data_IF_530992931925
#
_entry.id   IF_530992931925
#
_cell.length_a   1.000
_cell.length_b   1.000
_cell.length_c   1.000
_cell.angle_alpha   90.00
_cell.angle_beta   90.00
_cell.angle_gamma   90.00
#
_symmetry.space_group_name_H-M   'P 1'
#
loop_
_entity.id
_entity.type
_entity.pdbx_description
1 polymer ?
#
# COMPACT_ATOMS: atom_id res chain seq x y z
N UNK A 1 -26.97 13.45 -12.80
CA UNK A 1 -28.07 11.86 -12.59
C UNK A 1 -27.39 11.37 -11.60
N UNK A 2 -27.84 11.27 -10.35
CA UNK A 2 -26.92 10.63 -8.81
C UNK A 2 -26.84 9.63 -9.35
N UNK A 3 -25.68 9.40 -9.81
CA UNK A 3 -24.72 7.74 -9.72
C UNK A 3 -25.74 6.79 -8.48
N UNK A 4 -26.53 5.56 -8.57
CA UNK A 4 -27.23 4.92 -7.86
C UNK A 4 -26.00 4.14 -7.31
N UNK A 5 -25.45 4.85 -6.48
CA UNK A 5 -24.68 3.63 -5.26
C UNK A 5 -25.71 2.74 -4.89
N UNK A 6 -26.93 2.91 -4.53
CA UNK A 6 -27.56 2.28 -4.11
C UNK A 6 -28.30 0.90 -4.94
N UNK A 7 -27.69 -0.43 -4.45
CA UNK A 7 -27.99 -1.25 -4.67
C UNK A 7 -26.80 -2.62 -5.53
N UNK A 8 -25.54 -1.80 -5.02
CA UNK A 8 -24.16 -2.54 -4.97
C UNK A 8 -24.12 -3.78 -4.50
N UNK A 9 -24.80 -4.84 -4.25
CA UNK A 9 -24.68 -6.46 -3.56
C UNK A 9 -23.17 -6.48 -3.28
N UNK A 10 -22.19 -5.91 -3.95
CA UNK A 10 -20.49 -6.25 -3.85
C UNK A 10 -20.13 -5.04 -3.45
N UNK A 11 -18.96 -5.10 -2.72
CA UNK A 11 -17.94 -3.92 -2.35
C UNK A 11 -17.25 -3.72 -3.69
N UNK A 12 -16.58 -2.44 -4.09
CA UNK A 12 -16.30 -2.06 -4.76
C UNK A 12 -15.26 -1.41 -4.59
N UNK A 13 -13.70 -1.47 -4.95
CA UNK A 13 -12.43 -0.86 -5.08
C UNK A 13 -12.08 -0.06 -5.92
N UNK A 14 -12.55 1.44 -6.32
CA UNK A 14 -11.61 2.45 -7.53
C UNK A 14 -10.34 2.31 -7.37
N UNK A 15 -9.54 1.74 -7.88
CA UNK A 15 -8.43 1.77 -7.95
C UNK A 15 -7.23 2.20 -9.51
N UNK A 16 -6.03 3.13 -8.79
CA UNK A 16 -5.21 3.05 -10.32
C UNK A 16 -4.36 1.69 -10.49
N UNK A 17 -3.68 1.82 -11.34
CA UNK A 17 -3.25 0.91 -11.60
C UNK A 17 -1.58 0.42 -11.08
N UNK A 18 -1.25 2.03 -11.08
CA UNK A 18 0.62 1.97 -10.65
C UNK A 18 0.57 2.61 -8.85
N UNK A 19 -0.74 3.10 -8.42
CA UNK A 19 -0.15 4.13 -7.26
C UNK A 19 0.07 3.05 -6.11
N UNK A 20 0.48 3.57 -5.45
CA UNK A 20 1.17 2.99 -4.05
C UNK A 20 0.28 2.74 -3.18
N UNK A 21 -0.38 3.86 -3.10
CA UNK A 21 -1.96 3.91 -2.15
C UNK A 21 -3.13 2.57 -2.74
N UNK A 22 -3.54 2.51 -3.63
CA UNK A 22 -4.16 1.58 -4.55
C UNK A 22 -3.26 0.11 -3.92
N UNK A 23 -2.29 -0.47 -4.30
CA UNK A 23 -1.46 -1.41 -4.05
C UNK A 23 -1.62 -1.99 -2.33
N UNK A 24 -1.57 -0.75 -1.63
CA UNK A 24 -1.79 -0.74 -0.20
C UNK A 24 -2.87 -1.85 0.11
N UNK A 25 -3.53 -1.24 0.16
CA UNK A 25 -5.69 -1.49 -0.48
C UNK A 25 -5.78 -2.68 -0.70
N UNK A 26 -5.23 -2.79 -1.88
CA UNK A 26 -5.42 -4.38 -2.72
C UNK A 26 -4.56 -5.74 -1.84
N UNK A 27 -3.61 -5.17 -1.21
CA UNK A 27 -2.91 -6.48 -0.57
C UNK A 27 -3.56 -6.74 0.56
N UNK A 28 -4.02 -5.72 1.62
CA UNK A 28 -4.61 -5.78 2.82
C UNK A 28 -6.66 -6.77 1.97
N UNK A 29 -7.00 -6.42 1.01
CA UNK A 29 -7.77 -7.24 0.68
C UNK A 29 -7.62 -8.44 -0.06
N UNK A 30 -6.44 -8.66 -0.39
CA UNK A 30 -5.92 -10.22 -0.47
C UNK A 30 -5.72 -11.08 0.74
N UNK A 31 -4.88 -10.51 1.85
CA UNK A 31 -4.54 -11.05 2.80
C UNK A 31 -5.60 -11.47 3.44
N UNK A 32 -6.68 -10.87 3.53
CA UNK A 32 -8.07 -11.02 4.33
C UNK A 32 -8.89 -11.88 3.39
N UNK A 33 -8.25 -12.06 2.22
CA UNK A 33 -9.41 -13.20 1.43
C UNK A 33 -11.12 -12.76 1.27
N UNK A 34 -10.67 -11.19 1.29
CA UNK A 34 -12.00 -10.60 0.50
C UNK A 34 -12.04 -9.96 -0.89
N UNK A 35 -13.33 -11.16 -1.72
CA UNK A 35 -13.55 -10.42 -2.59
C UNK A 35 -14.35 -9.32 -2.85
N UNK A 36 -13.70 -8.53 -4.08
CA UNK A 36 -14.18 -7.15 -4.20
C UNK A 36 -13.74 -7.10 -5.99
N UNK A 37 -15.10 -6.05 -5.79
CA UNK A 37 -14.86 -6.15 -7.37
C UNK A 37 -13.93 -4.57 -8.12
N UNK A 38 -12.61 -4.80 -8.35
CA UNK A 38 -11.55 -3.57 -8.93
C UNK A 38 -12.33 -3.24 -10.11
N UNK A 39 -11.97 -1.60 -9.97
CA UNK A 39 -12.89 -0.63 -10.70
C UNK A 39 -11.43 0.02 -11.08
N UNK A 40 -10.80 0.02 -12.05
CA UNK A 40 -9.60 0.08 -12.43
C UNK A 40 -9.98 1.90 -13.45
N UNK A 41 -9.86 3.19 -12.45
CA UNK A 41 -9.97 4.58 -12.64
C UNK A 41 -8.95 4.57 -14.10
N UNK A 42 -8.02 4.45 -14.30
CA UNK A 42 -6.74 4.51 -15.28
C UNK A 42 -6.63 3.97 -16.36
N UNK A 43 -8.05 3.44 -16.62
CA UNK A 43 -8.40 2.43 -18.18
C UNK A 43 -9.90 2.66 -18.50
N UNK A 44 -10.57 3.35 -17.50
CA UNK A 44 -12.00 3.31 -17.89
C UNK A 44 -12.63 4.74 -17.27
N UNK A 45 -13.11 6.17 -18.42
CA UNK A 45 -13.37 7.60 -18.41
C UNK A 45 -14.58 7.44 -17.72
N UNK A 46 -14.98 5.98 -17.70
CA UNK A 46 -16.33 6.45 -16.90
C UNK A 46 -16.55 6.35 -14.93
N UNK A 47 -15.39 5.16 -15.09
CA UNK A 47 -14.82 4.92 -13.69
C UNK A 47 -14.31 6.11 -13.02
N UNK A 48 -13.73 6.74 -13.95
CA UNK A 48 -13.27 8.16 -13.46
C UNK A 48 -14.33 9.36 -13.09
N UNK A 49 -15.53 9.37 -14.32
CA UNK A 49 -16.41 10.03 -13.73
C UNK A 49 -17.08 9.78 -12.16
N UNK A 50 -17.34 8.27 -11.96
CA UNK A 50 -17.95 7.62 -10.76
C UNK A 50 -16.98 7.78 -9.99
N UNK A 51 -15.71 7.92 -9.79
CA UNK A 51 -14.98 8.28 -9.18
C UNK A 51 -15.14 10.19 -8.16
N UNK A 52 -15.64 10.49 -9.21
CA UNK A 52 -15.61 12.30 -9.10
C UNK A 52 -16.63 12.41 -8.09
N UNK A 53 -17.68 11.48 -8.42
CA UNK A 53 -19.10 11.64 -7.38
C UNK A 53 -18.56 11.88 -6.54
N UNK A 54 -18.48 10.23 -6.06
CA UNK A 54 -18.02 9.55 -4.55
C UNK A 54 -16.67 10.34 -4.08
N UNK A 55 -16.39 10.71 -4.04
CA UNK A 55 -14.48 11.05 -3.70
C UNK A 55 -14.35 13.24 -3.42
N UNK A 56 -14.65 13.93 -3.21
CA UNK A 56 -14.57 15.20 -2.97
C UNK A 56 -13.37 15.43 -3.36
N UNK A 57 -11.73 14.22 -3.28
CA UNK A 57 -11.16 14.76 -3.91
C UNK A 57 -10.45 14.14 -5.25
N UNK A 58 -11.77 13.44 -6.18
CA UNK A 58 -11.58 12.66 -6.95
C UNK A 58 -10.02 11.87 -6.97
N UNK A 59 -9.88 11.30 -6.05
CA UNK A 59 -8.63 10.42 -5.66
C UNK A 59 -8.72 8.79 -5.59
N UNK A 60 -8.29 7.48 -6.37
CA UNK A 60 -8.00 6.69 -5.85
C UNK A 60 -6.91 6.18 -5.03
N UNK A 61 -7.09 5.52 -3.99
CA UNK A 61 -8.35 4.26 -3.59
C UNK A 61 -9.23 5.42 -2.71
N UNK A 62 -10.65 4.60 -4.02
CA UNK A 62 -11.88 4.95 -3.02
C UNK A 62 -12.74 3.48 -2.89
N UNK A 63 -13.21 2.95 -1.59
CA UNK A 63 -13.59 2.04 -1.54
C UNK A 63 -15.32 2.09 -1.37
N UNK A 64 -16.45 1.42 -1.96
CA UNK A 64 -17.85 1.50 -1.51
C UNK A 64 -18.33 0.35 -1.07
N UNK A 65 -18.65 0.28 0.02
CA UNK A 65 -19.44 -0.86 0.55
C UNK A 65 -20.82 -0.60 0.81
N UNK A 66 -21.69 -1.17 -0.45
CA UNK A 66 -22.57 -0.39 0.09
C UNK A 66 -23.29 1.03 0.21
N UNK A 67 -23.32 1.42 1.22
CA UNK A 67 -23.97 3.26 0.91
C UNK A 67 -22.99 3.59 2.01
N UNK A 68 -22.19 2.82 2.24
CA UNK A 68 -20.98 3.31 2.93
C UNK A 68 -19.54 3.57 1.56
N UNK A 69 -19.40 5.20 1.77
CA UNK A 69 -17.97 5.69 0.96
C UNK A 69 -16.99 5.83 1.53
N UNK A 70 -15.48 5.21 1.02
CA UNK A 70 -14.74 5.49 2.15
C UNK A 70 -13.45 5.86 1.23
N UNK A 71 -12.51 7.16 1.39
CA UNK A 71 -11.35 7.51 0.65
C UNK A 71 -10.02 7.27 1.79
N UNK A 72 -8.86 7.58 1.50
CA UNK A 72 -7.63 7.19 1.71
C UNK A 72 -7.32 5.91 2.22
N UNK A 73 -6.13 5.77 1.70
CA UNK A 73 -5.97 3.95 2.23
C UNK A 73 -5.52 3.47 3.37
N UNK A 74 -4.91 4.44 4.13
CA UNK A 74 -5.04 4.20 5.51
C UNK A 74 -6.54 3.74 6.28
N UNK A 75 -7.67 4.80 6.04
CA UNK A 75 -9.09 5.31 6.51
C UNK A 75 -9.85 3.67 5.87
N UNK A 76 -9.19 3.17 4.79
CA UNK A 76 -9.99 2.25 4.22
C UNK A 76 -9.28 0.72 5.01
N UNK A 77 -8.32 0.53 4.82
CA UNK A 77 -7.48 -0.24 5.82
C UNK A 77 -7.49 -0.43 7.20
N UNK A 78 -8.28 0.23 7.52
CA UNK A 78 -8.11 0.46 8.95
C UNK A 78 -9.88 -0.39 9.23
N UNK A 79 -11.00 0.26 8.11
CA UNK A 79 -12.33 -0.07 8.09
C UNK A 79 -12.03 -1.77 7.62
N UNK A 80 -11.27 -2.05 7.18
CA UNK A 80 -11.52 -3.70 6.35
C UNK A 80 -10.60 -4.44 7.51
N UNK A 81 -9.89 -3.89 8.73
CA UNK A 81 -9.21 -5.00 9.33
C UNK A 81 -10.38 -4.78 10.79
N UNK A 82 -10.93 -3.85 11.00
CA UNK A 82 -11.92 -4.22 12.12
C UNK A 82 -13.22 -4.69 11.29
N UNK A 83 -13.75 -4.60 9.89
CA UNK A 83 -15.03 -4.96 9.44
C UNK A 83 -14.37 -6.66 9.27
N UNK A 84 -13.67 -7.01 9.13
CA UNK A 84 -12.90 -8.60 8.55
C UNK A 84 -12.07 -8.66 9.60
N UNK A 85 -12.20 -9.34 10.81
CA UNK A 85 -11.23 -9.25 12.35
C UNK A 85 -10.02 -10.60 12.03
N UNK A 86 -10.35 -11.19 10.68
CA UNK A 86 -9.22 -12.37 10.54
C UNK A 86 -8.93 -12.46 9.04
N UNK A 87 -7.96 -12.43 9.16
CA UNK A 87 -6.56 -12.97 9.87
C UNK A 87 -6.75 -11.23 10.59
N UNK A 88 -5.49 -10.97 11.59
CA UNK A 88 -6.15 -9.80 12.12
C UNK A 88 -4.57 -9.09 11.87
N UNK A 89 -4.65 -7.82 11.41
CA UNK A 89 -3.56 -7.28 11.01
C UNK A 89 -3.42 -6.17 12.11
N UNK A 90 -3.47 -5.83 12.71
CA UNK A 90 -3.48 -5.53 13.74
C UNK A 90 -3.26 -5.50 15.55
N UNK A 91 -2.10 -4.95 16.64
CA UNK A 91 -2.41 -6.09 17.71
C UNK A 91 -3.93 -6.22 18.31
N UNK A 92 -4.20 -6.12 19.46
CA UNK A 92 -5.38 -6.39 19.97
C UNK A 92 -5.25 -5.45 21.11
N UNK A 93 -3.74 -5.54 21.76
CA UNK A 93 -3.38 -4.94 22.94
C UNK A 93 -2.56 -3.75 22.37
N UNK A 94 -3.76 -2.78 23.91
CA UNK A 94 -3.16 -1.21 23.03
C UNK A 94 -2.10 -0.61 22.95
N UNK A 95 -1.44 -1.02 23.63
CA UNK A 95 0.54 -0.64 24.10
C UNK A 95 0.94 -1.02 22.49
N UNK A 96 0.74 -2.16 22.31
CA UNK A 96 1.62 -3.15 20.95
C UNK A 96 1.01 -1.98 19.42
N UNK A 97 -0.52 -2.04 19.90
CA UNK A 97 -1.24 -1.27 18.82
C UNK A 97 -0.92 0.42 18.48
N UNK A 98 -0.81 1.02 19.39
CA UNK A 98 -0.22 2.60 19.70
C UNK A 98 1.12 2.16 19.10
N UNK A 99 2.22 1.75 19.26
CA UNK A 99 3.70 1.74 18.63
C UNK A 99 3.72 0.92 16.90
N UNK A 100 2.47 0.00 16.58
CA UNK A 100 2.43 -0.08 15.32
C UNK A 100 1.95 0.98 14.84
N UNK A 101 0.79 1.66 15.46
CA UNK A 101 0.56 3.20 14.50
C UNK A 101 1.44 4.28 14.54
N UNK A 102 2.70 4.16 15.17
CA UNK A 102 3.61 5.09 15.39
C UNK A 102 4.60 4.73 14.33
N UNK A 103 4.84 3.40 14.50
CA UNK A 103 5.62 3.01 12.98
C UNK A 103 5.16 3.24 11.52
N UNK A 104 3.82 3.23 11.47
CA UNK A 104 3.00 2.74 10.09
C UNK A 104 3.34 4.77 9.67
N UNK A 105 2.88 5.80 11.05
CA UNK A 105 2.87 6.98 10.59
C UNK A 105 4.07 7.49 10.20
N UNK A 106 5.20 6.72 10.84
CA UNK A 106 6.63 7.13 10.30
C UNK A 106 6.85 6.87 9.17
N UNK A 107 6.50 5.53 8.72
CA UNK A 107 6.45 5.10 7.03
C UNK A 107 6.20 6.15 6.49
N UNK A 108 4.54 6.78 6.83
CA UNK A 108 3.74 7.19 5.50
C UNK A 108 4.64 8.68 5.38
N UNK A 109 5.18 9.31 6.63
CA UNK A 109 5.55 10.76 6.68
C UNK A 109 7.16 10.51 6.52
N UNK A 110 8.64 9.43 6.31
CA UNK A 110 8.92 9.65 6.44
C UNK A 110 9.57 9.08 4.99
N UNK A 111 9.26 7.83 4.60
CA UNK A 111 9.72 7.26 3.05
C UNK A 111 8.06 7.35 1.93
N UNK A 112 7.12 7.40 2.35
CA UNK A 112 6.04 7.05 1.59
C UNK A 112 5.87 8.98 1.03
N UNK A 113 6.54 9.80 1.70
CA UNK A 113 6.74 11.29 1.03
C UNK A 113 7.27 11.15 0.19
N UNK A 114 8.55 10.78 0.44
CA UNK A 114 9.53 10.64 -0.62
C UNK A 114 9.13 9.80 -1.79
N UNK A 115 8.68 9.03 -2.03
CA UNK A 115 8.02 7.96 -3.21
C UNK A 115 7.12 9.14 -4.00
N UNK A 116 6.73 9.52 -3.25
CA UNK A 116 5.82 10.84 -4.21
C UNK A 116 6.23 11.50 -4.81
N UNK A 117 7.25 12.09 -3.82
CA UNK A 117 8.30 13.21 -4.55
C UNK A 117 9.23 12.52 -5.64
N UNK A 118 9.52 11.47 -5.63
CA UNK A 118 10.11 10.76 -6.71
C UNK A 118 9.24 10.50 -8.17
N UNK A 119 8.09 10.06 -7.95
CA UNK A 119 6.89 9.88 -8.87
C UNK A 119 6.33 11.15 -9.38
N UNK A 120 6.53 12.26 -8.67
CA UNK A 120 5.67 13.82 -8.67
C UNK A 120 7.28 14.57 -9.58
N UNK A 121 8.40 14.37 -9.51
CA UNK A 121 9.22 15.11 -9.71
C UNK A 121 10.20 14.54 -11.06
N UNK A 122 11.60 15.10 -11.41
CA UNK A 122 11.97 14.71 -12.41
C UNK A 122 13.63 15.15 -11.95
N UNK A 123 14.63 14.69 -12.71
CA UNK A 123 16.36 14.96 -12.62
C UNK A 123 16.83 15.05 -11.08
N UNK A 124 17.51 16.15 -10.92
CA UNK A 124 18.09 16.26 -9.50
C UNK A 124 17.21 16.73 -8.14
N UNK A 125 15.45 16.56 -8.57
CA UNK A 125 14.73 16.47 -7.05
C UNK A 125 14.58 15.19 -7.23
N UNK A 126 14.14 14.60 -7.39
CA UNK A 126 13.90 13.53 -7.98
C UNK A 126 15.00 11.94 -7.56
N UNK A 127 16.39 12.29 -7.51
CA UNK A 127 17.37 11.54 -7.50
C UNK A 127 17.77 11.99 -5.63
N UNK A 128 17.66 13.39 -5.79
CA UNK A 128 17.31 13.84 -3.69
C UNK A 128 16.39 13.15 -3.40
N UNK A 129 15.63 12.66 -3.68
CA UNK A 129 14.66 12.21 -2.51
C UNK A 129 14.75 10.26 -2.59
N UNK A 130 15.30 9.57 -3.86
CA UNK A 130 15.57 8.55 -3.96
C UNK A 130 16.82 8.13 -2.92
N UNK A 131 17.91 9.25 -2.54
CA UNK A 131 18.71 8.95 -2.12
C UNK A 131 18.61 9.18 -0.60
N UNK A 132 17.50 10.19 -0.21
CA UNK A 132 16.82 9.94 0.84
C UNK A 132 16.71 8.28 1.45
N UNK A 133 15.50 8.74 0.76
CA UNK A 133 14.22 7.19 0.84
C UNK A 133 15.85 5.81 1.00
N UNK A 134 17.11 6.00 0.41
CA UNK A 134 17.54 5.02 0.53
C UNK A 134 17.97 4.68 2.04
N UNK A 135 18.63 5.92 2.13
CA UNK A 135 19.53 6.37 3.41
C UNK A 135 18.43 6.05 4.51
N UNK A 136 17.55 6.53 4.93
CA UNK A 136 16.36 6.70 5.64
C UNK A 136 16.20 5.08 5.71
N UNK A 137 15.97 3.85 4.89
CA UNK A 137 15.75 2.40 4.83
C UNK A 137 16.74 2.09 5.41
N UNK A 138 18.12 2.11 4.93
CA UNK A 138 19.64 1.69 5.27
C UNK A 138 19.22 2.05 7.02
N UNK A 139 19.15 2.92 7.70
CA UNK A 139 19.30 3.33 8.75
C UNK A 139 18.35 2.76 9.74
N UNK A 140 16.89 1.89 8.68
CA UNK A 140 16.28 0.80 9.67
C UNK A 140 16.85 -0.27 9.52
N UNK A 141 17.24 -0.75 8.86
CA UNK A 141 17.86 -2.04 8.97
C UNK A 141 18.14 -2.85 9.70
N UNK A 142 18.35 -3.09 10.92
CA UNK A 142 18.55 -3.68 12.09
C UNK A 142 16.87 -4.10 12.48
N UNK A 143 16.09 -3.03 12.10
CA UNK A 143 14.66 -3.62 12.99
C UNK A 143 13.95 -4.59 11.73
N UNK A 144 14.77 -4.86 10.86
CA UNK A 144 14.07 -6.11 9.64
C UNK A 144 15.02 -7.41 10.16
N UNK A 145 16.12 -7.34 11.39
CA UNK A 145 16.58 -8.63 11.75
C UNK A 145 16.32 -9.34 12.81
N UNK A 146 14.94 -8.39 13.71
CA UNK A 146 14.56 -8.48 14.79
C UNK A 146 13.45 -9.81 14.62
N UNK A 147 12.94 -9.79 13.97
CA UNK A 147 11.38 -10.77 13.70
C UNK A 147 11.04 -11.25 12.22
N UNK A 148 9.98 -11.69 12.01
CA UNK A 148 9.45 -12.34 10.73
C UNK A 148 9.23 -11.23 9.73
N UNK A 149 8.56 -10.17 10.41
CA UNK A 149 7.52 -9.02 9.76
C UNK A 149 7.56 -8.04 11.39
N UNK A 150 7.72 -6.28 10.83
CA UNK A 150 7.62 -5.85 11.17
C UNK A 150 6.75 -5.76 13.03
N UNK A 151 7.86 -5.19 13.83
CA UNK A 151 7.45 -5.63 15.24
C UNK A 151 6.91 -7.15 16.00
N UNK A 152 6.54 -8.04 14.80
CA UNK A 152 6.15 -9.47 15.17
C UNK A 152 6.39 -10.29 14.23
N UNK A 153 6.10 -11.87 14.27
CA UNK A 153 6.10 -12.76 13.66
C UNK A 153 4.98 -13.28 12.76
N UNK A 154 3.88 -12.31 13.03
CA UNK A 154 2.52 -12.14 12.03
C UNK A 154 2.89 -10.66 11.16
N UNK A 155 1.82 -10.92 9.87
CA UNK A 155 1.90 -9.65 9.11
C UNK A 155 1.05 -9.00 9.52
N UNK A 156 1.14 -7.63 9.20
CA UNK A 156 0.72 -6.35 10.06
C UNK A 156 -0.04 -5.33 8.97
N UNK A 157 -0.57 -4.52 9.19
CA UNK A 157 -0.76 -3.46 8.35
C UNK A 157 0.17 -2.32 7.62
N UNK A 158 1.29 -2.70 8.64
CA UNK A 158 2.59 -1.82 8.66
C UNK A 158 3.24 -2.50 7.71
N UNK A 159 3.35 -3.63 7.72
CA UNK A 159 3.80 -4.74 6.33
C UNK A 159 3.21 -4.88 5.08
N UNK A 160 1.80 -4.40 5.26
CA UNK A 160 0.94 -3.81 4.05
C UNK A 160 1.34 -3.35 3.22
N UNK A 161 2.01 -1.82 4.32
CA UNK A 161 2.56 -0.72 3.40
C UNK A 161 3.77 -0.79 3.12
N UNK A 162 4.84 -1.30 4.00
CA UNK A 162 6.67 -1.66 3.19
C UNK A 162 6.28 -2.60 1.96
N UNK A 163 5.56 -3.81 2.00
CA UNK A 163 5.48 -4.57 0.92
C UNK A 163 5.43 -3.60 -0.43
N UNK A 164 4.53 -2.87 -0.84
CA UNK A 164 4.40 -2.10 -1.98
C UNK A 164 5.34 -1.00 -1.99
N UNK A 165 5.70 -0.13 -1.29
CA UNK A 165 7.17 0.25 -1.05
C UNK A 165 8.28 -0.23 -1.76
N UNK A 166 9.03 -1.46 -0.82
CA UNK A 166 9.97 -2.04 -1.66
C UNK A 166 9.93 -3.00 -2.72
N UNK A 167 8.13 -3.26 -3.29
CA UNK A 167 8.40 -3.45 -4.81
C UNK A 167 8.75 -2.46 -6.06
N UNK A 168 8.65 -1.25 -5.28
CA UNK A 168 8.74 -0.32 -5.86
C UNK A 168 10.45 0.51 -6.11
N UNK A 169 11.34 0.02 -5.69
CA UNK A 169 12.63 0.60 -5.59
C UNK A 169 13.42 0.54 -6.12
N UNK A 170 13.67 -0.84 -7.12
CA UNK A 170 14.02 -0.82 -8.12
C UNK A 170 13.90 0.23 -9.35
N UNK A 171 12.90 0.20 -9.20
CA UNK A 171 11.82 1.68 -10.14
C UNK A 171 12.13 3.16 -9.90
N UNK A 172 12.37 2.97 -8.56
CA UNK A 172 12.93 4.53 -7.93
C UNK A 172 14.58 4.64 -8.04
N UNK A 173 14.79 3.43 -8.97
CA UNK A 173 16.69 4.14 -8.49
C UNK A 173 17.43 3.33 -7.43
N UNK A 174 16.74 2.88 -6.50
CA UNK A 174 17.09 2.46 -5.32
C UNK A 174 17.55 1.27 -4.88
N UNK A 175 19.04 0.98 -5.04
CA UNK A 175 19.82 -0.28 -4.51
C UNK A 175 20.34 0.09 -3.56
N UNK A 176 19.93 -1.05 -2.06
CA UNK A 176 20.47 -1.45 -0.66
C UNK A 176 21.62 -1.90 -1.04
N UNK A 177 22.41 -2.83 -1.81
CA UNK A 177 23.37 -3.53 -1.45
C UNK A 177 23.90 -4.46 -0.05
N UNK A 178 24.76 -4.52 -0.11
CA UNK A 178 25.24 -5.44 1.09
C UNK A 178 24.51 -4.98 2.53
N UNK A 179 24.33 -3.75 2.66
CA UNK A 179 24.11 -2.91 3.86
C UNK A 179 22.56 -2.91 4.21
N UNK A 180 21.67 -3.57 3.50
CA UNK A 180 20.67 -3.26 3.24
C UNK A 180 20.05 -4.80 3.33
N UNK A 181 20.82 -6.01 3.85
CA UNK A 181 20.67 -7.40 3.03
C UNK A 181 19.31 -8.34 3.98
N UNK A 182 19.07 -7.27 5.43
CA UNK A 182 18.37 -7.54 6.10
C UNK A 182 16.97 -7.29 5.74
N UNK A 183 16.72 -5.70 5.16
CA UNK A 183 15.82 -5.25 4.39
C UNK A 183 15.48 -6.16 3.18
N UNK A 184 16.17 -6.38 2.32
CA UNK A 184 15.93 -7.61 1.21
C UNK A 184 15.12 -8.82 1.74
N UNK A 185 15.85 -9.34 2.50
CA UNK A 185 15.36 -10.58 2.82
C UNK A 185 13.72 -10.59 3.83
N UNK A 186 13.57 -9.71 4.29
CA UNK A 186 12.29 -9.42 4.71
C UNK A 186 11.16 -9.14 3.18
N UNK A 187 11.66 -8.43 2.58
CA UNK A 187 10.83 -7.73 1.22
C UNK A 187 10.70 -9.00 0.78
N UNK A 188 11.70 -9.80 0.53
CA UNK A 188 11.36 -11.47 -0.23
C UNK A 188 10.36 -12.30 0.74
N UNK A 189 10.52 -12.58 1.66
CA UNK A 189 9.38 -13.15 2.77
C UNK A 189 8.19 -12.69 2.40
N UNK A 190 7.76 -11.09 2.08
CA UNK A 190 6.59 -10.68 1.94
C UNK A 190 5.91 -10.67 0.56
N UNK A 191 7.00 -10.63 -0.86
CA UNK A 191 6.91 -10.80 -1.91
C UNK A 191 6.21 -11.90 -2.40
N UNK A 192 7.14 -13.34 -1.34
CA UNK A 192 6.89 -14.58 -1.67
C UNK A 192 4.98 -14.53 -1.33
N UNK A 193 4.36 -14.68 -0.47
CA UNK A 193 2.90 -14.32 0.08
C UNK A 193 2.28 -14.42 -1.00
N UNK A 194 1.70 -15.01 -1.43
CA UNK A 194 0.39 -15.31 -2.22
C UNK A 194 -0.57 -14.19 -2.24
N UNK A 195 -0.79 -13.71 -1.49
CA UNK A 195 -2.15 -12.43 -1.24
C UNK A 195 -1.08 -11.12 -1.98
N UNK A 196 0.57 -11.01 -1.38
CA UNK A 196 1.33 -10.12 -2.35
C UNK A 196 1.05 -10.13 -3.79
N UNK A 197 1.22 -11.54 -4.38
CA UNK A 197 1.54 -11.67 -5.65
C UNK A 197 -0.13 -11.71 -6.46
N UNK A 198 -1.10 -11.83 -5.72
CA UNK A 198 -2.37 -11.67 -6.02
C UNK A 198 -2.54 -10.08 -5.97
N UNK A 199 -2.60 -9.40 -5.03
CA UNK A 199 -2.50 -7.93 -5.08
C UNK A 199 -2.28 -7.19 -6.82
N UNK A 200 -0.87 -7.58 -7.04
CA UNK A 200 -0.01 -6.81 -7.88
C UNK A 200 -1.23 -6.92 -9.21
N UNK A 201 -0.93 -5.56 -10.17
CA UNK A 201 -1.58 -5.36 -11.30
C UNK A 201 -0.97 -5.76 -12.30
N UNK A 202 -0.72 -5.97 -13.00
CA UNK A 202 0.22 -6.29 -14.60
C UNK A 202 1.66 -5.13 -14.68
N UNK A 203 0.59 -3.88 -14.67
CA UNK A 203 1.28 -2.86 -14.93
C UNK A 203 2.95 -3.05 -13.98
N UNK A 204 2.42 -2.85 -12.07
CA UNK A 204 3.02 -3.47 -11.06
C UNK A 204 3.89 -4.13 -11.40
N UNK A 205 3.44 -5.59 -12.15
CA UNK A 205 4.69 -6.43 -12.27
C UNK A 205 5.97 -5.69 -13.48
N UNK A 206 5.44 -4.58 -14.39
CA UNK A 206 6.35 -4.97 -15.70
C UNK A 206 7.05 -3.54 -14.71
N UNK A 207 7.00 -2.89 -14.16
CA UNK A 207 7.91 -2.23 -13.03
C UNK A 207 9.23 -2.28 -12.98
N UNK A 208 9.05 -4.21 -12.24
CA UNK A 208 10.81 -5.09 -12.23
C UNK A 208 11.07 -5.44 -13.18
N UNK A 209 10.38 -5.49 -14.41
CA UNK A 209 11.36 -5.87 -15.89
C UNK A 209 11.61 -4.79 -16.20
N UNK A 210 11.32 -3.58 -16.35
CA UNK A 210 11.79 -1.92 -16.80
C UNK A 210 13.42 -2.02 -15.79
N UNK A 211 13.63 -2.63 -14.48
CA UNK A 211 14.37 -1.67 -13.78
C UNK A 211 15.89 -2.58 -13.59
#
# INVERSE_FOLDING_TARGET
MVVSVRGRSTMALYSSETSLDCHRVRFVLAEKGINVDIVNVSADESAAADLAELNPYNQAPTLVDRDLVLYDAGVINDYLDERYPHPPLMPVDPVSRAQLRLVHFRVLKDWYSLAYEIESSTGKKAEQAARQLKEGILAANELFKMSEYVLGDELSLVDCTLGPLFWRLSHYGVKLGKPGTSVETYAHRVFSRPSFKSSLTQAERDLMLSS
#
